data_IF_000088019308
#
_entry.id   IF_000088019308
#
_cell.length_a   1.000
_cell.length_b   1.000
_cell.length_c   1.000
_cell.angle_alpha   90.00
_cell.angle_beta   90.00
_cell.angle_gamma   90.00
#
_symmetry.space_group_name_H-M   'P 1'
#
loop_
_entity.id
_entity.type
_entity.pdbx_description
1 polymer ?
#
# COMPACT_ATOMS: atom_id res chain seq x y z
N UNK A 1 22.58 46.40 5.55
CA UNK A 1 22.70 45.47 4.43
C UNK A 1 22.74 43.82 4.96
N UNK A 2 21.03 43.65 5.15
CA UNK A 2 21.10 42.18 5.94
C UNK A 2 21.80 40.94 4.58
N UNK A 3 22.53 40.53 5.19
CA UNK A 3 23.01 38.97 4.36
C UNK A 3 21.82 38.20 4.03
N UNK A 4 21.47 38.16 3.16
CA UNK A 4 20.53 36.95 2.52
C UNK A 4 21.51 35.64 2.21
N UNK A 5 21.82 34.97 2.91
CA UNK A 5 22.29 33.03 2.23
C UNK A 5 21.94 33.63 1.27
N UNK A 6 21.84 33.11 -0.19
CA UNK A 6 21.26 32.33 -0.86
C UNK A 6 22.01 31.16 -0.57
N UNK A 7 20.56 30.35 -0.72
CA UNK A 7 19.94 28.60 -1.31
C UNK A 7 19.92 28.15 0.00
N UNK A 8 18.55 29.14 0.89
CA UNK A 8 17.53 28.44 2.10
C UNK A 8 16.75 27.82 1.38
N UNK A 9 16.37 28.13 0.13
CA UNK A 9 15.54 26.73 -0.64
C UNK A 9 15.63 25.85 -1.91
N UNK A 10 16.25 25.41 -1.23
CA UNK A 10 16.54 23.93 -1.74
C UNK A 10 15.63 23.02 -1.47
N UNK A 11 14.84 22.72 -2.78
CA UNK A 11 13.42 21.85 -2.62
C UNK A 11 14.23 20.22 -2.42
N UNK A 12 13.84 20.10 -1.38
CA UNK A 12 14.41 18.79 -0.51
C UNK A 12 13.58 17.31 -0.75
N UNK A 13 13.55 16.84 -2.21
CA UNK A 13 12.67 16.21 -2.45
C UNK A 13 13.03 14.66 -1.89
N UNK A 14 12.21 14.19 -1.21
CA UNK A 14 12.47 12.58 -0.69
C UNK A 14 11.77 11.87 -1.49
N UNK A 15 12.37 10.63 -0.85
CA UNK A 15 12.32 9.12 -1.79
C UNK A 15 10.72 8.68 -1.57
N UNK A 16 10.12 8.31 -2.11
CA UNK A 16 8.91 7.21 -1.42
C UNK A 16 8.69 6.53 -0.25
N UNK A 17 8.21 6.87 0.51
CA UNK A 17 8.48 5.93 2.36
C UNK A 17 7.28 4.82 1.93
N UNK A 18 7.43 3.66 2.04
CA UNK A 18 6.44 2.76 2.00
C UNK A 18 6.19 2.84 3.47
N UNK A 19 4.91 2.73 4.02
CA UNK A 19 4.98 2.50 5.82
C UNK A 19 4.65 0.38 5.96
N UNK A 20 5.24 0.46 7.10
CA UNK A 20 5.72 -1.51 7.22
C UNK A 20 4.22 -2.33 7.64
N UNK A 21 3.20 -1.26 7.91
CA UNK A 21 1.94 -1.91 7.80
C UNK A 21 1.34 -2.34 6.26
N UNK A 22 2.02 -1.14 5.37
CA UNK A 22 1.34 -1.63 3.98
C UNK A 22 2.06 -2.24 3.45
N UNK A 23 3.44 -2.36 3.41
CA UNK A 23 4.88 -3.62 3.43
C UNK A 23 4.01 -4.99 3.51
N UNK A 24 3.77 -4.99 4.87
CA UNK A 24 3.48 -6.51 5.65
C UNK A 24 2.13 -6.78 5.04
N UNK A 25 0.92 -6.05 4.64
CA UNK A 25 -0.14 -6.26 4.43
C UNK A 25 -0.97 -5.71 5.51
N UNK A 26 -2.51 -5.03 5.05
CA UNK A 26 -3.76 -4.48 5.77
C UNK A 26 -4.71 -5.24 5.45
N UNK A 27 -5.96 -5.50 6.28
CA UNK A 27 -7.06 -6.36 6.04
C UNK A 27 -7.63 -5.37 5.05
N UNK A 28 -8.42 -5.40 4.30
CA UNK A 28 -9.31 -4.56 3.78
C UNK A 28 -10.40 -5.38 2.94
N UNK A 29 -11.39 -4.71 2.52
CA UNK A 29 -12.80 -5.37 1.91
C UNK A 29 -12.77 -4.70 -0.06
N UNK A 30 -12.25 -5.83 -0.60
CA UNK A 30 -12.68 -5.42 -1.91
C UNK A 30 -14.38 -5.31 -2.35
N UNK A 31 -14.90 -4.53 -2.63
CA UNK A 31 -16.35 -4.09 -3.55
C UNK A 31 -16.08 -4.06 -4.59
N UNK A 32 -17.14 -3.88 -5.42
CA UNK A 32 -17.90 -3.17 -6.51
C UNK A 32 -19.11 -2.64 -6.79
N UNK A 33 -19.78 -1.41 -7.62
CA UNK A 33 -20.96 -1.01 -7.50
C UNK A 33 -21.89 -1.96 -8.11
N UNK A 34 -21.46 -2.60 -9.51
CA UNK A 34 -21.82 -3.72 -10.00
C UNK A 34 -22.20 -4.92 -9.65
N UNK A 35 -21.72 -4.87 -8.29
CA UNK A 35 -21.45 -6.56 -7.52
C UNK A 35 -22.23 -6.35 -5.98
N UNK A 36 -22.85 -7.09 -5.77
CA UNK A 36 -23.44 -7.25 -4.16
C UNK A 36 -22.32 -7.92 -3.54
N UNK A 37 -21.27 -8.58 -3.99
CA UNK A 37 -20.16 -9.12 -3.52
C UNK A 37 -19.27 -8.09 -3.00
N UNK A 38 -18.59 -8.82 -1.67
CA UNK A 38 -17.44 -8.17 -1.12
C UNK A 38 -16.67 -9.02 -0.37
N UNK A 39 -15.61 -9.07 -0.53
CA UNK A 39 -14.08 -9.73 -0.89
C UNK A 39 -13.51 -9.52 0.39
N UNK A 40 -13.00 -10.29 1.59
CA UNK A 40 -11.99 -9.56 2.53
C UNK A 40 -10.81 -9.76 1.83
N UNK A 41 -9.82 -8.88 1.53
CA UNK A 41 -8.31 -9.22 1.29
C UNK A 41 -7.36 -8.55 2.18
N UNK A 42 -6.18 -8.96 1.64
CA UNK A 42 -4.66 -8.23 2.39
C UNK A 42 -4.48 -7.51 1.19
N UNK A 43 -4.24 -6.17 1.33
CA UNK A 43 -3.47 -5.34 0.61
C UNK A 43 -2.07 -5.03 0.89
N UNK A 44 -1.17 -5.10 0.12
CA UNK A 44 0.38 -4.91 0.20
C UNK A 44 0.59 -4.05 -1.14
N UNK A 45 1.77 -3.06 -0.51
CA UNK A 45 2.45 -2.59 -1.42
C UNK A 45 4.08 -2.64 -1.49
N UNK A 46 4.77 -2.53 -2.55
CA UNK A 46 6.37 -2.97 -3.13
C UNK A 46 6.87 -2.14 -1.98
N UNK A 47 8.14 -2.60 -1.58
CA UNK A 47 8.62 -1.27 -0.76
C UNK A 47 9.38 -0.43 -1.30
N UNK A 48 9.60 0.19 -2.96
CA UNK A 48 9.57 1.30 -3.88
C UNK A 48 8.03 2.18 -4.20
N UNK A 49 6.95 1.53 -3.61
CA UNK A 49 5.92 2.32 -3.92
C UNK A 49 4.79 2.42 -5.31
N UNK A 50 5.69 1.17 -6.06
CA UNK A 50 5.13 1.33 -7.58
C UNK A 50 3.90 0.59 -7.56
N UNK A 51 3.58 -0.63 -6.67
CA UNK A 51 2.07 -1.03 -7.12
C UNK A 51 1.72 -1.61 -5.99
N UNK A 52 0.31 -1.49 -6.14
CA UNK A 52 -0.31 -2.49 -4.86
C UNK A 52 -0.47 -3.76 -5.52
N UNK A 53 -0.92 -5.10 -4.45
CA UNK A 53 -1.13 -6.49 -5.30
C UNK A 53 -2.19 -6.49 -3.30
N UNK A 54 -3.36 -7.58 -4.39
CA UNK A 54 -3.88 -8.32 -2.90
C UNK A 54 -4.31 -9.21 -3.37
N UNK A 55 -4.22 -10.30 -1.61
CA UNK A 55 -4.17 -11.99 -2.23
C UNK A 55 -6.05 -11.84 -1.39
N UNK A 56 -6.73 -12.76 -2.02
CA UNK A 56 -8.51 -13.17 -0.70
C UNK A 56 -7.61 -13.89 0.28
N UNK A 57 -8.32 -13.45 1.29
CA UNK A 57 -8.09 -14.56 2.22
C UNK A 57 -8.72 -15.65 2.77
N UNK A 58 -9.24 -16.31 1.59
CA UNK A 58 -10.18 -17.66 1.30
C UNK A 58 -8.82 -18.35 0.40
N UNK A 59 -7.48 -18.05 0.39
CA UNK A 59 -6.94 -19.27 -0.07
C UNK A 59 -6.56 -20.27 0.98
N UNK A 60 -6.45 -19.78 2.08
CA UNK A 60 -6.29 -20.65 2.94
C UNK A 60 -6.81 -21.71 3.78
N UNK A 61 -7.68 -22.12 2.55
CA UNK A 61 -8.38 -23.48 2.97
C UNK A 61 -7.84 -24.84 2.27
N UNK A 62 -6.52 -25.27 2.14
CA UNK A 62 -6.76 -26.52 1.66
C UNK A 62 -7.79 -27.12 1.79
N UNK A 63 -8.93 -27.27 0.93
CA UNK A 63 -9.88 -28.57 1.08
C UNK A 63 -9.43 -29.78 0.78
N UNK A 64 -8.54 -30.26 2.21
CA UNK A 64 -8.29 -31.70 2.45
C UNK A 64 -9.37 -32.38 3.27
N UNK A 65 -10.51 -32.16 2.39
CA UNK A 65 -11.11 -33.63 2.62
C UNK A 65 -11.89 -34.58 1.32
N UNK A 66 -10.78 -35.89 0.78
CA UNK A 66 -11.89 -36.93 0.58
C UNK A 66 -10.82 -38.01 0.99
#
# INVERSE_FOLDING_TARGET
>A
MAGAQPGVHALQLKPVCVSDSLKKGTKFVKWDDDSTIVTPIILRSDPQGFFFYWTDQNKDFPRTLA
#
